data_IF_096383407826
#
_entry.id   IF_096383407826
#
_cell.length_a   1.000
_cell.length_b   1.000
_cell.length_c   1.000
_cell.angle_alpha   90.00
_cell.angle_beta   90.00
_cell.angle_gamma   90.00
#
_symmetry.space_group_name_H-M   'P 1'
#
loop_
_entity.id
_entity.type
_entity.pdbx_description
1 polymer ?
#
# COMPACT_ATOMS: atom_id res chain seq x y z
N UNK A 1 -19.53 19.82 13.04
CA UNK A 1 -20.35 18.79 12.28
C UNK A 1 -19.73 18.15 11.11
N UNK A 2 -20.18 16.92 11.44
CA UNK A 2 -19.24 15.44 10.75
C UNK A 2 -19.67 16.02 9.22
N UNK A 3 -19.15 15.92 8.30
CA UNK A 3 -19.33 14.90 6.82
C UNK A 3 -19.16 13.65 7.15
N UNK A 4 -20.06 13.23 7.50
CA UNK A 4 -20.31 11.43 7.06
C UNK A 4 -20.07 11.34 5.08
N UNK A 5 -19.05 10.85 4.27
CA UNK A 5 -19.39 10.57 3.04
C UNK A 5 -19.53 8.58 3.05
N UNK A 6 -21.12 8.80 3.12
CA UNK A 6 -21.93 7.79 2.40
C UNK A 6 -21.83 7.83 0.92
N UNK A 7 -21.19 6.60 0.94
CA UNK A 7 -21.42 6.21 -0.46
C UNK A 7 -22.35 4.71 -0.49
N UNK A 8 -23.56 4.75 -1.08
CA UNK A 8 -24.29 3.70 -1.18
C UNK A 8 -24.43 2.90 -2.31
N UNK A 9 -23.95 1.90 -2.05
CA UNK A 9 -24.16 0.84 -3.03
C UNK A 9 -25.62 0.82 -3.51
N UNK A 10 -25.64 0.62 -5.02
CA UNK A 10 -27.34 0.26 -5.01
C UNK A 10 -28.39 1.30 -5.24
N UNK A 11 -28.48 2.29 -5.82
CA UNK A 11 -29.53 2.89 -6.14
C UNK A 11 -30.05 2.82 -7.61
N UNK A 12 -31.26 2.00 -8.07
CA UNK A 12 -31.66 1.62 -9.41
C UNK A 12 -31.27 2.66 -10.73
N UNK A 13 -31.17 2.13 -11.83
CA UNK A 13 -31.14 3.20 -12.99
C UNK A 13 -32.38 4.02 -13.45
N UNK A 14 -32.88 4.78 -13.25
CA UNK A 14 -33.97 5.49 -13.65
C UNK A 14 -33.30 6.76 -14.49
N UNK A 15 -33.61 6.11 -16.17
CA UNK A 15 -33.01 7.02 -17.19
C UNK A 15 -33.79 8.36 -17.38
N UNK A 16 -32.93 9.15 -17.56
CA UNK A 16 -33.64 10.88 -17.47
C UNK A 16 -32.69 11.49 -18.89
N UNK A 17 -33.31 12.22 -19.96
CA UNK A 17 -32.06 12.48 -21.18
C UNK A 17 -31.24 13.96 -20.86
N UNK A 18 -30.22 13.18 -21.22
CA UNK A 18 -29.42 14.27 -20.80
C UNK A 18 -27.94 14.10 -20.81
N UNK A 19 -27.51 13.55 -21.86
CA UNK A 19 -26.26 12.93 -22.07
C UNK A 19 -25.40 13.73 -22.02
N UNK A 20 -24.71 15.04 -21.54
CA UNK A 20 -23.03 15.41 -21.51
C UNK A 20 -22.02 14.35 -21.85
N UNK A 21 -21.08 13.42 -22.14
CA UNK A 21 -20.50 12.46 -22.97
C UNK A 21 -18.96 13.21 -21.01
N UNK A 22 -20.18 12.38 -19.85
CA UNK A 22 -18.80 12.55 -18.99
C UNK A 22 -17.30 11.42 -19.36
N UNK A 23 -16.33 11.27 -19.83
CA UNK A 23 -15.36 10.51 -19.88
C UNK A 23 -15.37 9.21 -18.50
N UNK A 24 -15.89 8.03 -18.63
CA UNK A 24 -16.20 7.04 -18.02
C UNK A 24 -14.60 7.26 -17.53
N UNK A 25 -14.22 7.18 -16.53
CA UNK A 25 -12.82 6.79 -15.63
C UNK A 25 -12.45 5.15 -15.75
N UNK A 26 -11.60 5.23 -16.89
CA UNK A 26 -11.19 3.91 -17.30
C UNK A 26 -10.92 3.09 -16.08
N UNK A 27 -11.45 1.83 -15.43
CA UNK A 27 -11.15 1.43 -14.20
C UNK A 27 -10.10 0.46 -14.94
N UNK A 28 -9.06 0.69 -14.23
CA UNK A 28 -7.34 0.09 -13.74
C UNK A 28 -7.71 -1.34 -13.31
N UNK A 29 -6.93 -1.75 -14.01
CA UNK A 29 -6.92 -3.46 -13.43
C UNK A 29 -5.52 -3.69 -12.94
N UNK A 30 -5.36 -3.76 -11.61
CA UNK A 30 -3.99 -4.06 -11.00
C UNK A 30 -3.39 -4.86 -11.75
N UNK A 31 -3.44 -6.18 -11.70
CA UNK A 31 -2.52 -7.15 -12.23
C UNK A 31 -1.85 -6.97 -13.29
N UNK A 32 -2.65 -6.52 -14.29
CA UNK A 32 -2.09 -5.60 -15.54
C UNK A 32 -0.88 -4.71 -15.39
N UNK A 33 -1.25 -3.50 -14.76
CA UNK A 33 -0.37 -2.65 -14.30
C UNK A 33 1.11 -3.07 -13.55
N UNK A 34 0.69 -4.25 -12.37
CA UNK A 34 1.79 -5.55 -11.88
C UNK A 34 2.99 -5.93 -12.75
N UNK A 35 1.90 -6.66 -13.86
CA UNK A 35 2.90 -7.01 -15.11
C UNK A 35 3.22 -6.39 -15.73
N UNK A 36 2.98 -5.04 -16.23
CA UNK A 36 3.91 -4.06 -16.61
C UNK A 36 5.14 -3.59 -15.93
N UNK A 37 5.08 -3.40 -14.86
CA UNK A 37 6.08 -2.86 -14.24
C UNK A 37 7.06 -4.26 -13.89
N UNK A 38 6.71 -5.26 -13.70
CA UNK A 38 7.83 -6.28 -13.41
C UNK A 38 8.36 -7.01 -14.72
N UNK A 39 7.31 -7.10 -15.89
CA UNK A 39 8.28 -6.99 -17.06
C UNK A 39 9.54 -5.96 -18.00
N UNK A 40 9.31 -4.95 -17.50
CA UNK A 40 9.57 -3.30 -17.54
C UNK A 40 10.82 -3.48 -16.42
N UNK A 41 10.80 -4.08 -15.26
CA UNK A 41 11.84 -4.08 -14.62
C UNK A 41 13.00 -5.22 -15.02
N UNK A 42 12.38 -6.51 -14.97
CA UNK A 42 12.76 -7.93 -15.25
C UNK A 42 14.00 -7.22 -16.50
N UNK A 43 13.26 -6.75 -17.20
CA UNK A 43 14.09 -6.99 -19.11
C UNK A 43 15.08 -6.02 -18.91
N UNK A 44 14.73 -4.83 -18.14
CA UNK A 44 16.19 -3.53 -18.36
C UNK A 44 17.43 -4.66 -16.86
N UNK A 45 16.65 -5.51 -15.93
CA UNK A 45 17.72 -5.72 -15.10
C UNK A 45 18.71 -7.04 -16.03
N UNK A 46 17.96 -7.59 -16.66
CA UNK A 46 18.50 -8.67 -17.19
C UNK A 46 19.63 -7.79 -18.99
N UNK A 47 19.27 -6.92 -19.19
CA UNK A 47 19.95 -6.22 -20.32
C UNK A 47 21.17 -5.63 -19.26
N UNK A 48 20.77 -5.00 -18.34
CA UNK A 48 21.60 -4.70 -17.15
C UNK A 48 23.51 -5.28 -16.94
N UNK A 49 22.61 -6.69 -16.29
CA UNK A 49 23.75 -7.54 -15.60
C UNK A 49 23.92 -8.72 -16.76
N UNK A 50 23.37 -8.69 -18.03
CA UNK A 50 23.61 -9.97 -18.81
C UNK A 50 23.08 -11.29 -18.48
N UNK A 51 22.25 -11.24 -17.78
CA UNK A 51 20.93 -12.60 -17.36
C UNK A 51 20.15 -12.62 -18.45
N UNK A 52 19.70 -14.30 -18.23
CA UNK A 52 18.34 -14.57 -19.09
C UNK A 52 17.44 -15.44 -17.97
N UNK A 53 16.48 -15.47 -18.25
CA UNK A 53 15.27 -15.66 -17.33
C UNK A 53 14.16 -14.69 -15.81
N UNK A 54 13.30 -16.12 -15.46
CA UNK A 54 12.91 -14.91 -14.40
C UNK A 54 13.60 -14.73 -13.64
N UNK A 55 13.06 -13.00 -13.34
CA UNK A 55 13.71 -12.40 -11.96
C UNK A 55 12.69 -12.85 -10.88
N UNK A 56 11.36 -12.13 -11.00
CA UNK A 56 10.46 -13.02 -10.28
C UNK A 56 9.76 -14.20 -10.13
N UNK A 57 9.12 -14.55 -8.54
CA UNK A 57 8.88 -15.86 -8.60
C UNK A 57 7.54 -15.22 -9.21
N UNK A 58 6.64 -16.51 -9.48
CA UNK A 58 5.10 -16.68 -10.28
C UNK A 58 4.22 -16.34 -9.05
N UNK A 59 3.27 -15.11 -10.06
CA UNK A 59 2.20 -14.60 -9.46
C UNK A 59 2.55 -14.03 -7.87
N UNK A 60 2.07 -12.43 -7.74
CA UNK A 60 1.67 -11.85 -6.94
C UNK A 60 0.61 -12.41 -6.36
N UNK A 61 0.68 -12.45 -4.58
CA UNK A 61 -0.38 -12.70 -3.49
C UNK A 61 -1.10 -12.03 -3.18
N UNK A 62 -2.61 -11.69 -3.25
CA UNK A 62 -3.27 -10.48 -3.10
C UNK A 62 -4.48 -11.01 -1.40
N UNK A 63 -4.03 -10.38 -0.56
CA UNK A 63 -5.50 -10.35 0.03
C UNK A 63 -6.43 -9.07 0.24
N UNK A 64 -7.71 -9.11 0.50
CA UNK A 64 -8.37 -8.43 1.06
C UNK A 64 -8.18 -7.33 2.04
N UNK A 65 -8.26 -6.22 2.34
CA UNK A 65 -7.70 -5.80 3.82
C UNK A 65 -9.58 -5.12 3.93
N UNK A 66 -9.94 -5.38 5.38
CA UNK A 66 -11.44 -5.69 5.21
C UNK A 66 -11.47 -4.82 6.93
N UNK A 67 -10.62 -4.57 7.45
CA UNK A 67 -10.12 -3.59 8.63
C UNK A 67 -9.64 -2.44 8.74
N UNK A 68 -9.55 -1.83 9.65
CA UNK A 68 -8.55 -0.60 9.81
C UNK A 68 -7.75 -0.76 10.74
N UNK A 69 -7.60 -1.89 11.57
CA UNK A 69 -7.44 -2.83 12.34
C UNK A 69 -5.79 -3.54 11.81
N UNK A 70 -6.59 -4.31 10.81
CA UNK A 70 -5.88 -5.60 9.79
C UNK A 70 -4.51 -4.07 8.93
N UNK A 71 -5.24 -3.15 8.44
CA UNK A 71 -4.59 -2.27 7.85
C UNK A 71 -3.50 -1.48 8.75
N UNK A 72 -3.38 -1.16 9.66
CA UNK A 72 -2.79 -0.49 10.78
C UNK A 72 -1.51 -1.67 11.45
N UNK A 73 -1.71 -2.97 11.10
CA UNK A 73 -0.80 -3.89 11.45
C UNK A 73 -0.03 -4.42 10.40
N UNK A 74 -0.92 -3.90 8.86
CA UNK A 74 0.15 -4.68 7.91
C UNK A 74 1.26 -3.56 7.71
N UNK A 75 0.48 -2.18 7.35
CA UNK A 75 1.63 -0.87 7.59
C UNK A 75 3.17 -1.01 8.97
N UNK A 76 2.51 -1.75 10.05
CA UNK A 76 3.34 -1.59 11.07
C UNK A 76 4.31 -2.83 10.46
N UNK A 77 3.54 -3.85 10.41
CA UNK A 77 4.46 -5.25 9.64
C UNK A 77 5.45 -4.70 8.33
N UNK A 78 4.92 -3.98 7.54
CA UNK A 78 5.42 -3.53 6.50
C UNK A 78 6.68 -2.96 6.54
N UNK A 79 6.63 -1.85 7.50
CA UNK A 79 8.08 -0.89 8.05
C UNK A 79 9.06 -1.74 9.01
N UNK A 80 8.52 -2.70 9.82
CA UNK A 80 9.00 -3.80 10.85
C UNK A 80 9.73 -5.05 9.74
N UNK A 81 9.57 -5.81 8.66
CA UNK A 81 10.27 -6.22 7.72
C UNK A 81 11.81 -6.38 7.84
N UNK A 82 12.03 -5.25 7.68
CA UNK A 82 13.52 -5.35 7.90
C UNK A 82 14.26 -5.62 8.75
N UNK A 83 13.69 -5.46 9.98
CA UNK A 83 14.27 -6.20 11.62
C UNK A 83 13.58 -8.02 11.56
N UNK A 84 12.77 -7.51 11.34
CA UNK A 84 12.30 -9.49 11.19
C UNK A 84 13.14 -10.15 10.46
N UNK A 85 13.42 -9.85 9.18
CA UNK A 85 14.62 -10.46 8.56
C UNK A 85 16.27 -10.60 8.79
N UNK A 86 16.06 -9.29 10.27
CA UNK A 86 17.58 -9.86 10.28
C UNK A 86 18.59 -8.90 9.54
N UNK A 87 17.72 -7.76 8.61
CA UNK A 87 18.33 -6.42 7.25
C UNK A 87 18.84 -5.93 8.22
N UNK A 88 17.96 -5.14 9.11
CA UNK A 88 18.37 -3.93 9.83
C UNK A 88 18.07 -4.05 11.47
N UNK A 89 18.53 -3.21 12.82
CA UNK A 89 18.29 -3.48 14.03
C UNK A 89 17.44 -2.73 14.04
N UNK A 90 17.20 -1.49 13.62
CA UNK A 90 15.83 -0.29 13.44
C UNK A 90 14.87 0.01 12.47
N UNK A 91 13.72 -0.01 12.58
CA UNK A 91 12.93 0.71 11.58
C UNK A 91 13.86 1.69 10.85
N UNK A 92 14.04 3.16 11.23
CA UNK A 92 14.78 3.86 10.70
C UNK A 92 15.96 3.58 10.29
N UNK A 93 16.79 3.27 10.48
CA UNK A 93 17.48 2.55 9.85
C UNK A 93 18.25 2.32 7.93
N UNK A 94 16.67 1.66 8.10
CA UNK A 94 16.49 0.81 6.55
C UNK A 94 16.13 1.82 5.70
N UNK A 95 16.92 1.77 4.52
CA UNK A 95 16.23 3.63 3.94
C UNK A 95 15.53 2.72 2.81
N UNK A 96 15.10 1.38 2.33
CA UNK A 96 14.29 1.53 1.45
C UNK A 96 12.71 1.07 1.38
N UNK A 97 12.67 1.61 2.34
CA UNK A 97 11.10 2.02 3.25
C UNK A 97 10.40 3.20 2.79
N UNK A 98 9.22 3.30 2.70
CA UNK A 98 8.27 4.39 2.79
C UNK A 98 8.32 5.34 4.31
N UNK A 99 8.66 4.15 5.32
CA UNK A 99 9.22 4.83 6.22
C UNK A 99 9.70 6.46 6.74
N UNK A 100 10.63 6.24 6.34
CA UNK A 100 11.64 7.57 6.32
C UNK A 100 10.97 8.58 5.70
N UNK A 101 10.03 8.98 4.57
CA UNK A 101 8.94 10.00 4.17
C UNK A 101 8.45 9.99 4.93
N UNK A 102 7.77 9.13 5.45
CA UNK A 102 7.10 9.48 7.37
C UNK A 102 7.35 10.33 8.11
N UNK A 103 8.69 10.01 8.44
CA UNK A 103 9.66 10.70 9.62
C UNK A 103 10.21 11.95 9.15
N UNK A 104 10.26 12.22 7.75
CA UNK A 104 10.94 13.40 7.16
C UNK A 104 10.00 14.33 6.58
N UNK A 105 9.14 13.84 6.83
CA UNK A 105 7.56 14.85 6.03
C UNK A 105 8.08 16.65 6.64
N UNK A 106 8.18 17.76 6.04
CA UNK A 106 7.56 18.66 6.40
C UNK A 106 6.01 18.60 5.79
N UNK A 107 4.98 18.80 6.27
CA UNK A 107 3.29 18.81 5.77
C UNK A 107 3.06 19.16 4.14
N UNK A 108 4.12 18.61 3.35
CA UNK A 108 3.53 19.16 1.99
C UNK A 108 4.36 18.96 0.94
N UNK A 109 4.78 17.95 1.01
CA UNK A 109 4.93 17.31 -0.61
C UNK A 109 4.88 15.61 -0.18
N UNK A 110 3.91 14.87 0.26
CA UNK A 110 3.33 13.77 0.07
C UNK A 110 2.99 13.22 -1.12
N UNK A 111 3.58 12.57 -2.23
CA UNK A 111 2.38 11.12 -2.71
C UNK A 111 1.44 11.18 -1.95
N UNK A 112 0.43 11.25 -2.77
CA UNK A 112 -1.41 10.94 -2.13
C UNK A 112 -1.37 9.62 -0.93
N UNK A 113 -0.75 8.60 -1.09
CA UNK A 113 -0.46 7.85 -0.21
C UNK A 113 -0.24 8.21 1.07
N UNK A 114 0.06 8.85 1.28
CA UNK A 114 1.13 9.18 2.86
C UNK A 114 0.20 9.75 3.15
N UNK A 115 -0.39 11.13 3.02
CA UNK A 115 -1.53 11.25 3.31
C UNK A 115 -2.88 10.56 4.17
N UNK A 116 -3.55 9.93 3.47
CA UNK A 116 -4.18 8.63 3.17
C UNK A 116 -4.13 7.99 4.19
N UNK A 117 -2.50 7.36 4.39
CA UNK A 117 -2.00 6.64 5.60
C UNK A 117 -1.67 7.07 6.73
N UNK A 118 -1.58 8.46 6.77
CA UNK A 118 -2.03 8.84 8.32
C UNK A 118 -3.19 9.09 8.89
N UNK A 119 -3.52 9.44 8.11
CA UNK A 119 -5.66 9.74 8.28
C UNK A 119 -6.27 8.12 8.88
N UNK A 120 -5.77 7.09 8.20
CA UNK A 120 -6.53 5.50 8.63
C UNK A 120 -6.42 5.46 10.22
N UNK A 121 -4.68 6.10 10.15
CA UNK A 121 -3.87 6.09 11.99
C UNK A 121 -4.79 6.94 12.66
N UNK A 122 -5.29 8.05 12.38
CA UNK A 122 -5.99 9.14 13.05
C UNK A 122 -5.48 10.56 12.99
N UNK A 123 -4.10 10.50 13.30
CA UNK A 123 -3.09 11.43 13.56
C UNK A 123 -2.04 10.94 13.21
N UNK A 124 -0.57 12.11 12.73
CA UNK A 124 0.59 11.89 12.85
C UNK A 124 1.14 10.94 14.57
N UNK A 125 0.25 12.09 15.40
CA UNK A 125 0.80 11.13 16.83
C UNK A 125 0.45 9.85 16.62
N UNK A 126 -0.49 9.52 16.57
CA UNK A 126 -1.37 7.96 17.17
C UNK A 126 0.04 6.92 15.48
N UNK A 127 -0.37 7.13 14.73
CA UNK A 127 0.68 7.04 13.95
C UNK A 127 2.41 6.62 14.63
N UNK A 128 2.40 7.52 15.04
CA UNK A 128 3.76 7.53 15.64
C UNK A 128 4.16 6.72 16.86
N UNK A 129 2.73 6.65 17.86
CA UNK A 129 2.70 5.99 18.85
C UNK A 129 2.17 4.82 18.81
N UNK A 130 1.58 4.15 17.47
CA UNK A 130 1.44 2.99 16.82
C UNK A 130 3.05 2.25 17.11
N UNK A 131 3.97 3.22 16.21
CA UNK A 131 4.79 2.37 15.49
C UNK A 131 5.82 2.35 16.77
N UNK A 132 5.60 3.54 17.81
CA UNK A 132 6.37 3.17 18.69
C UNK A 132 6.04 1.87 19.86
N UNK A 133 5.60 1.29 20.21
CA UNK A 133 4.60 -0.11 20.57
C UNK A 133 4.93 -1.51 19.63
N UNK A 134 5.60 -2.35 20.27
CA UNK A 134 5.49 -3.31 19.88
C UNK A 134 4.30 -4.62 20.06
N UNK A 135 3.80 -4.50 18.45
CA UNK A 135 2.50 -5.68 18.46
C UNK A 135 2.86 -6.98 17.49
N UNK A 136 2.17 -7.77 18.56
CA UNK A 136 2.12 -9.06 18.28
C UNK A 136 1.21 -9.38 16.69
N UNK A 137 2.27 -9.77 15.94
CA UNK A 137 1.60 -10.22 14.40
C UNK A 137 1.02 -11.31 13.83
N UNK A 138 0.83 -12.22 15.86
CA UNK A 138 0.15 -13.27 15.30
C UNK A 138 -1.30 -13.12 14.72
N UNK A 139 -1.89 -12.28 15.22
CA UNK A 139 -3.10 -11.85 14.67
C UNK A 139 -3.53 -11.56 13.34
N UNK A 140 -2.06 -11.32 12.23
CA UNK A 140 -2.75 -11.20 11.29
C UNK A 140 -1.32 -12.05 10.31
N UNK A 141 -0.51 -13.26 11.09
CA UNK A 141 0.05 -14.21 10.73
C UNK A 141 -0.25 -14.65 8.85
N UNK A 142 -1.60 -15.10 9.36
CA UNK A 142 -2.36 -16.03 7.86
C UNK A 142 -2.95 -14.67 7.31
N UNK A 143 -2.40 -13.75 7.18
CA UNK A 143 -2.56 -12.62 6.62
C UNK A 143 -1.42 -12.10 5.74
N UNK A 144 -0.34 -12.40 6.09
CA UNK A 144 0.84 -11.98 5.92
C UNK A 144 1.28 -12.88 4.53
N UNK A 145 2.13 -12.70 4.03
CA UNK A 145 2.32 -13.37 2.61
C UNK A 145 4.32 -13.91 2.57
N UNK A 146 4.20 -14.41 4.30
CA UNK A 146 5.66 -14.50 4.11
C UNK A 146 6.06 -16.18 3.98
N UNK A 147 7.11 -16.65 3.59
CA UNK A 147 7.01 -18.25 2.94
C UNK A 147 7.27 -18.79 4.10
#
# INVERSE_FOLDING_TARGET
GLWKVVMPADLPESEGPGSVGGNKLKKLNPSRQFSHLFNSYAKWFNDKYERTGSLFEKNFRRILIDSDEYFKRLVYYIHQNPIHHGISNKISEYTWSSYQSFMKANKHKFPVTLENTIEWFGSYSDFIDFHRQQHDNSKIENLLIDD
#
